data_IF_810309493996
#
_entry.id   IF_810309493996
#
_cell.length_a   1.000
_cell.length_b   1.000
_cell.length_c   1.000
_cell.angle_alpha   90.00
_cell.angle_beta   90.00
_cell.angle_gamma   90.00
#
_symmetry.space_group_name_H-M   'P 1'
#
loop_
_entity.id
_entity.type
_entity.pdbx_description
1 polymer ?
#
# COMPACT_ATOMS: atom_id res chain seq x y z
N UNK A 1 -18.91 -9.04 -6.60
CA UNK A 1 -18.96 -7.51 -7.20
C UNK A 1 -20.13 -8.00 -8.08
N UNK A 2 -21.02 -8.89 -8.66
CA UNK A 2 -21.90 -8.74 -9.55
C UNK A 2 -21.49 -10.32 -10.22
N UNK A 3 -21.88 -10.40 -11.90
CA UNK A 3 -21.35 -11.31 -12.81
C UNK A 3 -21.26 -10.66 -14.01
N UNK A 4 -20.96 -11.66 -14.89
CA UNK A 4 -20.44 -10.82 -16.51
C UNK A 4 -21.63 -10.79 -16.96
N UNK A 5 -22.77 -10.66 -17.09
CA UNK A 5 -23.43 -10.75 -17.65
C UNK A 5 -24.80 -9.45 -17.29
N UNK A 6 -25.18 -9.23 -16.29
CA UNK A 6 -25.75 -8.39 -15.19
C UNK A 6 -24.50 -7.18 -14.72
N UNK A 7 -23.88 -7.44 -15.23
CA UNK A 7 -22.35 -6.48 -14.51
C UNK A 7 -22.20 -6.30 -13.31
N UNK A 8 -22.00 -5.08 -12.94
CA UNK A 8 -21.74 -4.98 -11.13
C UNK A 8 -22.85 -4.63 -10.45
N UNK A 9 -23.70 -5.41 -9.92
CA UNK A 9 -24.45 -5.00 -8.77
C UNK A 9 -24.03 -4.83 -7.35
N UNK A 10 -23.15 -5.56 -6.96
CA UNK A 10 -22.79 -5.24 -5.76
C UNK A 10 -22.26 -3.72 -5.61
N UNK A 11 -22.68 -3.15 -5.75
CA UNK A 11 -22.34 -1.12 -5.36
C UNK A 11 -21.42 -1.26 -3.83
N UNK A 12 -22.09 -1.39 -3.03
CA UNK A 12 -21.50 -1.22 -1.65
C UNK A 12 -20.06 -2.14 -1.47
N UNK A 13 -19.74 -3.85 -2.10
CA UNK A 13 -18.68 -3.94 -1.76
C UNK A 13 -17.55 -2.83 -2.46
N UNK A 14 -17.97 -2.58 -3.66
CA UNK A 14 -17.10 -1.67 -4.69
C UNK A 14 -16.84 -0.30 -3.85
N UNK A 15 -17.50 0.65 -3.02
CA UNK A 15 -17.47 1.34 -2.30
C UNK A 15 -16.89 1.16 -1.57
N UNK A 16 -17.10 0.09 -0.54
CA UNK A 16 -15.95 -0.11 0.57
C UNK A 16 -14.55 -0.76 -0.17
N UNK A 17 -14.67 -1.14 -0.85
CA UNK A 17 -12.99 -1.21 -1.40
C UNK A 17 -12.42 0.35 -2.27
N UNK A 18 -13.56 0.54 -3.06
CA UNK A 18 -12.55 1.66 -2.86
C UNK A 18 -11.86 2.92 -1.64
N UNK A 19 -12.58 3.08 -0.54
CA UNK A 19 -12.41 3.55 0.82
C UNK A 19 -11.50 2.56 1.11
N UNK A 20 -11.05 1.57 0.91
CA UNK A 20 -9.31 1.14 1.39
C UNK A 20 -8.38 1.91 0.71
N UNK A 21 -7.93 2.88 0.93
CA UNK A 21 -6.19 3.54 0.74
C UNK A 21 -5.85 4.24 1.78
N UNK A 22 -4.62 5.14 1.39
CA UNK A 22 -3.57 5.54 2.46
C UNK A 22 -4.47 6.73 3.17
N UNK A 23 -5.57 7.21 2.73
CA UNK A 23 -6.31 8.56 3.29
C UNK A 23 -7.03 8.17 4.42
N UNK A 24 -7.73 6.99 4.02
CA UNK A 24 -8.75 6.79 5.38
C UNK A 24 -8.10 5.59 6.09
N UNK A 25 -6.81 5.03 6.21
CA UNK A 25 -6.39 4.22 6.90
C UNK A 25 -5.83 5.13 7.90
N UNK A 26 -6.22 5.23 9.73
CA UNK A 26 -5.52 5.81 10.54
C UNK A 26 -4.08 5.67 10.49
N UNK A 27 -4.11 4.24 10.58
CA UNK A 27 -1.86 4.55 10.54
C UNK A 27 -1.68 4.77 9.23
N UNK A 28 -1.93 5.47 8.62
CA UNK A 28 -1.27 5.63 7.00
C UNK A 28 -1.38 7.11 7.49
N UNK A 29 -1.90 8.01 7.98
CA UNK A 29 -2.00 9.49 8.57
C UNK A 29 -0.36 10.07 8.53
N UNK A 30 -0.32 9.10 9.25
CA UNK A 30 1.97 9.50 10.10
C UNK A 30 2.74 8.92 9.26
N UNK A 31 2.25 8.11 8.51
CA UNK A 31 3.10 7.21 7.92
C UNK A 31 4.22 7.95 6.61
N UNK A 32 5.44 7.81 6.90
CA UNK A 32 6.59 8.48 5.83
C UNK A 32 6.56 8.31 4.65
N UNK A 33 6.14 6.44 4.26
CA UNK A 33 5.69 5.80 3.33
C UNK A 33 4.65 5.97 2.97
N UNK A 34 3.65 6.42 2.92
CA UNK A 34 2.45 6.21 2.62
C UNK A 34 2.05 6.29 1.17
N UNK A 35 2.51 7.14 0.71
CA UNK A 35 2.49 7.36 -1.10
C UNK A 35 3.28 6.81 -1.62
N UNK A 36 4.56 5.78 -1.09
CA UNK A 36 5.26 4.75 -2.05
C UNK A 36 4.06 3.42 -2.20
N UNK A 37 3.75 3.19 -0.64
CA UNK A 37 2.95 1.60 -0.60
C UNK A 37 1.50 1.89 -1.05
N UNK A 38 0.82 3.51 -0.91
CA UNK A 38 -0.46 3.14 -1.38
C UNK A 38 -1.51 3.11 -0.47
N UNK A 39 -1.23 2.65 1.28
CA UNK A 39 -1.93 1.70 1.63
C UNK A 39 -2.11 0.20 2.10
N UNK A 40 -1.56 -0.34 1.29
CA UNK A 40 -1.15 -1.72 1.57
C UNK A 40 -2.34 -2.47 0.73
N UNK A 41 -2.12 -3.85 1.03
CA UNK A 41 -2.64 -5.11 0.54
C UNK A 41 -3.83 -5.27 1.03
N UNK A 42 -5.34 -5.06 0.91
CA UNK A 42 -6.86 -5.66 1.17
C UNK A 42 -6.66 -7.04 1.76
N UNK A 43 -5.78 -7.79 0.99
CA UNK A 43 -6.08 -8.65 1.67
C UNK A 43 -5.08 -9.69 2.58
N UNK A 44 -4.16 -9.11 2.64
CA UNK A 44 -3.40 -9.15 3.81
C UNK A 44 -3.98 -8.70 4.91
N UNK A 45 -4.57 -7.19 4.88
CA UNK A 45 -5.38 -6.69 5.86
C UNK A 45 -6.64 -7.67 6.56
N UNK A 46 -7.54 -8.42 5.87
CA UNK A 46 -8.44 -8.96 5.74
C UNK A 46 -8.03 -10.18 6.53
N UNK A 47 -7.23 -10.88 5.71
CA UNK A 47 -6.32 -11.76 6.52
C UNK A 47 -6.08 -11.86 8.13
N UNK A 48 -5.33 -10.93 8.45
CA UNK A 48 -4.61 -10.28 9.46
C UNK A 48 -5.48 -10.09 10.49
N UNK A 49 -6.61 -9.19 9.98
CA UNK A 49 -8.02 -8.40 11.20
C UNK A 49 -9.21 -8.88 10.79
N UNK A 50 -9.27 -9.82 9.50
CA UNK A 50 -11.02 -10.11 9.36
C UNK A 50 -11.61 -8.55 8.71
N UNK A 51 -10.84 -7.99 8.22
CA UNK A 51 -11.86 -5.94 7.49
C UNK A 51 -10.24 -6.18 6.47
N UNK A 52 -11.24 -5.69 5.25
CA UNK A 52 -10.31 -5.37 4.11
C UNK A 52 -9.70 -3.63 4.46
N UNK A 53 -10.54 -3.17 5.80
CA UNK A 53 -10.31 -1.99 6.04
C UNK A 53 -9.27 -1.44 7.50
N UNK A 54 -9.02 -2.77 7.85
CA UNK A 54 -7.32 -3.05 8.61
C UNK A 54 -6.08 -2.67 7.76
N UNK A 55 -5.12 -2.70 8.99
CA UNK A 55 -4.08 -2.83 8.54
C UNK A 55 -3.29 -3.60 8.76
N UNK A 56 -2.34 -4.49 8.22
CA UNK A 56 -1.17 -5.56 8.39
C UNK A 56 0.12 -5.22 8.68
N UNK A 57 0.08 -4.85 10.22
CA UNK A 57 1.48 -3.91 10.52
C UNK A 57 2.61 -4.18 10.32
N UNK A 58 2.65 -6.08 10.44
CA UNK A 58 3.85 -6.64 9.79
C UNK A 58 4.34 -6.36 8.69
N UNK A 59 3.59 -6.20 7.46
CA UNK A 59 3.51 -5.91 6.27
C UNK A 59 4.25 -4.40 6.19
N UNK A 60 3.70 -3.37 6.71
CA UNK A 60 3.97 -2.29 6.80
C UNK A 60 5.37 -2.02 7.13
N UNK A 61 5.89 -3.07 8.11
CA UNK A 61 7.57 -2.66 8.96
C UNK A 61 8.12 -3.07 7.64
N UNK A 62 7.87 -4.52 7.36
CA UNK A 62 8.63 -4.95 5.95
C UNK A 62 8.88 -3.87 5.01
N UNK A 63 7.50 -3.18 4.40
CA UNK A 63 7.72 -2.61 3.07
C UNK A 63 8.42 -1.26 3.39
N UNK A 64 8.42 -0.68 4.79
CA UNK A 64 9.37 0.91 5.21
C UNK A 64 10.50 0.25 4.78
N UNK A 65 11.04 -0.79 5.47
CA UNK A 65 12.52 -1.33 5.13
C UNK A 65 12.70 -1.55 3.82
N UNK A 66 12.04 -2.43 2.79
CA UNK A 66 12.39 -2.02 1.48
C UNK A 66 12.54 -0.79 0.93
N UNK A 67 11.49 0.21 1.06
CA UNK A 67 11.78 1.15 1.00
C UNK A 67 12.91 1.82 0.88
N UNK A 68 13.71 1.97 2.45
CA UNK A 68 14.67 2.28 2.86
C UNK A 68 16.18 2.06 1.75
N UNK A 69 15.79 0.77 1.60
CA UNK A 69 16.80 0.12 0.82
C UNK A 69 16.86 0.69 -0.66
N UNK A 70 15.44 0.70 -1.25
CA UNK A 70 15.17 1.43 -2.42
C UNK A 70 15.85 2.29 -3.13
N UNK A 71 15.61 3.66 -1.64
CA UNK A 71 15.99 4.68 -1.93
C UNK A 71 17.48 4.70 -1.70
N UNK A 72 18.18 4.27 -0.80
CA UNK A 72 19.34 4.46 -0.48
C UNK A 72 20.36 3.77 -2.00
N UNK A 73 19.15 2.29 -2.51
CA UNK A 73 20.00 1.99 -3.97
C UNK A 73 20.39 3.19 -4.92
N UNK A 74 19.20 4.41 -5.26
CA UNK A 74 18.88 4.81 -6.17
C UNK A 74 20.38 6.02 -5.58
N UNK A 75 20.27 6.32 -4.84
CA UNK A 75 21.29 7.35 -3.95
C UNK A 75 23.24 7.06 -4.07
N UNK A 76 23.29 5.30 -4.35
CA UNK A 76 24.44 4.89 -4.60
C UNK A 76 24.31 4.48 -6.24
N UNK A 77 23.54 4.36 -6.89
CA UNK A 77 23.58 4.81 -8.25
C UNK A 77 23.95 5.99 -9.15
N UNK A 78 23.31 7.04 -8.35
CA UNK A 78 23.91 8.61 -8.34
C UNK A 78 25.11 8.91 -8.14
N UNK A 79 25.28 8.88 -6.64
CA UNK A 79 26.88 9.23 -6.41
C UNK A 79 27.74 8.22 -7.45
N UNK A 80 27.90 6.91 -7.57
CA UNK A 80 28.82 6.43 -8.45
C UNK A 80 29.08 6.91 -9.87
N UNK A 81 27.82 7.16 -10.30
CA UNK A 81 27.81 8.20 -11.73
C UNK A 81 28.18 9.35 -11.20
N UNK A 82 28.54 9.72 -10.35
CA UNK A 82 29.01 11.32 -9.85
C UNK A 82 30.24 11.85 -9.84
N UNK A 83 31.21 9.78 -9.86
CA UNK A 83 32.41 9.89 -9.19
C UNK A 83 33.33 9.41 -10.28
N UNK A 84 32.39 9.33 -11.46
CA UNK A 84 32.72 9.40 -12.74
C UNK A 84 32.99 10.16 -13.74
N UNK A 85 33.21 11.47 -13.26
CA UNK A 85 33.11 12.96 -14.07
C UNK A 85 34.17 13.85 -13.35
#
# INVERSE_FOLDING_TARGET
MGNLTDGVTNTQAREHFKSCNAYSRKECRECWARLYCSGGCAANAYHATGSIGGTYEYGCTLFKKRMECAIMMKIAEETKGSAAI
#
